data_IF_945946462674
#
_entry.id   IF_945946462674
#
_cell.length_a   1.000
_cell.length_b   1.000
_cell.length_c   1.000
_cell.angle_alpha   90.00
_cell.angle_beta   90.00
_cell.angle_gamma   90.00
#
_symmetry.space_group_name_H-M   'P 1'
#
loop_
_entity.id
_entity.type
_entity.pdbx_description
1 polymer ?
#
# COMPACT_ATOMS: atom_id res chain seq x y z
N UNK A 1 8.08 24.00 -25.36
CA UNK A 1 8.07 23.06 -24.76
C UNK A 1 8.70 23.19 -23.62
N UNK A 2 8.06 23.22 -22.23
CA UNK A 2 8.67 22.68 -21.17
C UNK A 2 9.05 21.14 -20.83
N UNK A 3 10.36 21.34 -20.70
CA UNK A 3 10.71 19.99 -19.67
C UNK A 3 10.60 19.84 -18.26
N UNK A 4 9.36 18.57 -18.07
CA UNK A 4 8.83 18.10 -16.67
C UNK A 4 10.01 17.46 -16.20
N UNK A 5 10.79 18.47 -15.58
CA UNK A 5 11.79 17.68 -14.39
C UNK A 5 10.81 16.52 -13.29
N UNK A 6 11.05 15.49 -13.40
CA UNK A 6 10.25 14.60 -12.75
C UNK A 6 11.66 14.92 -11.52
N UNK A 7 10.81 15.45 -10.45
CA UNK A 7 11.52 15.43 -8.99
C UNK A 7 10.90 14.22 -8.46
N UNK A 8 12.01 13.08 -8.58
CA UNK A 8 11.82 11.82 -8.01
C UNK A 8 12.16 12.01 -6.52
N UNK A 9 11.44 12.03 -5.64
CA UNK A 9 11.46 11.94 -4.01
C UNK A 9 12.83 10.95 -3.62
N UNK A 10 13.62 11.37 -3.35
CA UNK A 10 15.14 10.57 -3.24
C UNK A 10 14.51 9.34 -2.37
N UNK A 11 14.38 7.99 -2.64
CA UNK A 11 14.16 7.01 -1.60
C UNK A 11 15.42 6.59 -0.63
N UNK A 12 15.91 7.91 -0.43
CA UNK A 12 17.19 7.63 0.58
C UNK A 12 16.60 8.16 2.24
N UNK A 13 15.56 7.09 2.39
CA UNK A 13 14.92 7.19 3.83
C UNK A 13 14.84 6.02 4.44
N UNK A 14 15.94 5.76 4.98
CA UNK A 14 16.47 4.82 5.90
C UNK A 14 16.31 2.63 5.54
N UNK A 15 18.05 3.33 4.65
CA UNK A 15 18.43 1.75 5.12
C UNK A 15 18.59 1.57 6.53
N UNK A 16 17.72 0.35 7.10
CA UNK A 16 18.07 -0.17 8.26
C UNK A 16 19.67 -0.43 8.57
N UNK A 17 20.34 0.34 9.65
CA UNK A 17 21.75 0.13 9.55
C UNK A 17 22.13 -1.28 9.33
N UNK A 18 22.78 -1.58 8.19
CA UNK A 18 23.31 -2.78 8.59
C UNK A 18 24.69 -3.22 9.89
N UNK A 19 24.51 -2.00 10.37
CA UNK A 19 25.50 -1.55 11.97
C UNK A 19 24.57 -2.42 12.70
N UNK A 20 23.20 -2.91 12.91
CA UNK A 20 22.57 -3.15 13.74
C UNK A 20 22.71 -4.75 14.03
N UNK A 21 23.29 -5.52 12.36
CA UNK A 21 23.40 -7.05 12.80
C UNK A 21 24.66 -7.47 12.67
N UNK A 22 25.52 -6.53 13.19
CA UNK A 22 27.15 -6.72 13.31
C UNK A 22 27.17 -7.31 15.05
N UNK A 23 26.25 -6.02 15.47
CA UNK A 23 26.19 -6.43 17.18
C UNK A 23 25.56 -7.53 17.63
N UNK A 24 24.55 -8.15 16.90
CA UNK A 24 24.27 -9.58 17.43
C UNK A 24 25.17 -10.49 17.35
N UNK A 25 26.35 -10.80 17.09
CA UNK A 25 27.35 -11.89 17.40
C UNK A 25 27.46 -12.15 18.88
N UNK A 26 27.10 -12.96 19.80
CA UNK A 26 27.24 -12.65 21.23
C UNK A 26 28.26 -13.86 21.35
N UNK A 27 29.40 -13.33 20.38
CA UNK A 27 30.83 -13.70 20.89
C UNK A 27 31.63 -13.54 22.16
N UNK A 28 30.14 -12.51 22.80
CA UNK A 28 30.71 -12.56 24.40
C UNK A 28 31.14 -13.00 25.36
N UNK A 29 30.33 -14.09 25.58
CA UNK A 29 30.22 -15.31 26.38
C UNK A 29 31.17 -16.59 26.26
N UNK A 30 32.07 -17.29 25.11
CA UNK A 30 32.92 -17.91 25.24
C UNK A 30 34.50 -17.22 25.47
N UNK A 31 34.29 -16.07 25.18
CA UNK A 31 35.57 -15.47 25.51
C UNK A 31 35.70 -14.96 27.13
N UNK A 32 34.73 -15.09 27.28
CA UNK A 32 34.42 -14.47 29.17
C UNK A 32 34.91 -15.58 29.94
N UNK A 33 34.75 -16.89 29.88
CA UNK A 33 35.19 -18.21 30.32
C UNK A 33 36.72 -18.29 30.21
N UNK A 34 37.10 -17.89 28.98
CA UNK A 34 38.58 -18.28 28.72
C UNK A 34 39.38 -17.77 29.81
N UNK A 35 38.74 -16.32 29.22
CA UNK A 35 39.51 -15.27 30.22
C UNK A 35 39.63 -15.64 31.82
N UNK A 36 38.56 -16.85 32.39
CA UNK A 36 39.11 -17.32 33.88
C UNK A 36 39.75 -18.41 34.05
N UNK A 37 40.40 -19.06 33.07
CA UNK A 37 40.66 -20.23 33.59
C UNK A 37 39.87 -21.10 34.14
N UNK A 38 38.31 -21.25 33.44
CA UNK A 38 37.63 -22.29 34.22
C UNK A 38 37.70 -23.31 33.53
N UNK A 39 38.00 -24.45 34.40
CA UNK A 39 37.77 -25.65 33.06
C UNK A 39 36.23 -26.11 33.38
N UNK A 40 35.91 -25.77 31.74
CA UNK A 40 34.97 -26.35 30.89
C UNK A 40 34.54 -27.50 31.26
N UNK A 41 32.84 -28.23 32.25
CA UNK A 41 32.84 -29.43 32.26
C UNK A 41 32.62 -30.38 31.08
N UNK A 42 32.88 -31.29 30.49
CA UNK A 42 32.45 -31.99 29.51
C UNK A 42 31.13 -31.99 29.45
N UNK A 43 30.39 -31.87 30.26
CA UNK A 43 29.30 -32.52 30.52
C UNK A 43 28.03 -31.46 29.96
N UNK A 44 28.84 -29.70 30.29
CA UNK A 44 27.98 -28.72 29.91
C UNK A 44 28.21 -28.33 28.51
N UNK A 45 29.09 -28.53 27.49
CA UNK A 45 29.29 -29.25 26.18
C UNK A 45 28.22 -29.19 25.36
N UNK A 46 27.64 -30.18 25.47
CA UNK A 46 25.98 -30.48 24.89
C UNK A 46 24.62 -29.58 24.77
N UNK A 47 25.17 -29.42 26.53
CA UNK A 47 23.63 -28.14 26.95
C UNK A 47 23.96 -26.30 26.26
N UNK A 48 25.81 -26.26 25.56
CA UNK A 48 25.76 -24.86 25.29
C UNK A 48 25.64 -25.16 23.48
N UNK A 49 26.11 -26.51 23.24
CA UNK A 49 25.38 -26.52 21.91
C UNK A 49 24.22 -26.62 21.14
N UNK A 50 23.17 -27.25 22.60
CA UNK A 50 21.71 -26.82 21.76
C UNK A 50 21.22 -26.03 22.23
N UNK A 51 21.62 -24.83 23.30
CA UNK A 51 21.30 -23.26 23.70
C UNK A 51 21.63 -22.33 21.82
N UNK A 52 23.03 -22.89 21.26
CA UNK A 52 23.56 -22.26 20.31
C UNK A 52 22.74 -22.67 18.59
N UNK A 53 21.73 -24.38 18.93
CA UNK A 53 21.19 -24.36 17.46
C UNK A 53 19.82 -23.91 17.83
N UNK A 54 19.63 -23.11 19.23
CA UNK A 54 17.82 -22.99 19.12
C UNK A 54 18.06 -21.50 19.30
N UNK A 55 18.91 -20.56 19.21
CA UNK A 55 19.47 -18.82 18.89
C UNK A 55 19.33 -19.36 17.26
N UNK A 56 20.09 -19.88 17.36
CA UNK A 56 20.08 -19.92 15.42
C UNK A 56 18.80 -20.41 14.95
N UNK A 57 18.19 -20.85 15.19
CA UNK A 57 16.85 -21.75 14.70
C UNK A 57 15.68 -20.27 14.91
N UNK A 58 15.96 -19.18 16.22
CA UNK A 58 15.27 -18.07 16.21
C UNK A 58 15.42 -17.17 15.64
N UNK A 59 16.56 -17.02 14.70
CA UNK A 59 17.32 -16.06 14.29
C UNK A 59 17.28 -16.13 12.54
N UNK A 60 16.95 -17.97 12.14
CA UNK A 60 16.55 -17.85 10.96
C UNK A 60 15.16 -17.84 10.36
N UNK A 61 13.84 -17.69 11.73
CA UNK A 61 12.91 -17.74 11.40
C UNK A 61 12.54 -16.12 11.53
N UNK A 62 12.86 -15.22 12.37
CA UNK A 62 12.99 -14.05 12.15
C UNK A 62 13.71 -13.69 10.83
N UNK A 63 14.39 -13.84 9.98
CA UNK A 63 15.00 -13.37 9.04
C UNK A 63 13.68 -14.12 7.81
N UNK A 64 13.14 -14.97 8.13
CA UNK A 64 11.96 -15.50 7.09
C UNK A 64 11.05 -14.57 7.19
N UNK A 65 10.74 -14.40 8.38
CA UNK A 65 8.96 -13.46 8.71
C UNK A 65 9.73 -12.18 7.89
N UNK A 66 10.91 -11.78 8.10
CA UNK A 66 11.63 -10.54 7.29
C UNK A 66 11.73 -10.31 5.89
N UNK A 67 11.69 -11.92 4.93
CA UNK A 67 11.69 -11.96 4.06
C UNK A 67 10.85 -12.05 3.25
N UNK A 68 9.69 -12.78 3.94
CA UNK A 68 7.84 -12.67 3.39
C UNK A 68 7.27 -10.89 3.43
N UNK A 69 8.00 -10.58 4.51
CA UNK A 69 7.34 -9.07 4.91
C UNK A 69 7.81 -8.73 3.50
N UNK A 70 8.73 -8.30 2.97
CA UNK A 70 9.57 -7.63 2.28
C UNK A 70 8.80 -8.41 0.60
N UNK A 71 8.75 -9.25 0.02
CA UNK A 71 7.97 -10.04 -0.72
C UNK A 71 7.02 -9.56 -0.71
N UNK A 72 5.94 -9.67 0.55
CA UNK A 72 4.53 -8.95 0.36
C UNK A 72 5.03 -7.63 -0.59
N UNK A 73 5.88 -6.76 0.32
CA UNK A 73 5.67 -5.39 -0.28
C UNK A 73 6.05 -5.09 -1.35
N UNK A 74 7.13 -6.05 -2.24
CA UNK A 74 7.26 -5.91 -3.50
C UNK A 74 6.34 -6.17 -3.99
N UNK A 75 5.92 -7.09 -4.17
CA UNK A 75 4.30 -8.40 -4.97
C UNK A 75 3.04 -6.58 -4.67
N UNK A 76 2.95 -5.81 -3.73
CA UNK A 76 1.93 -4.29 -3.23
C UNK A 76 2.99 -3.64 -4.52
N UNK A 77 3.94 -3.49 -4.62
CA UNK A 77 4.85 -2.20 -5.59
C UNK A 77 4.38 -2.38 -6.46
N UNK A 78 4.51 -3.60 -6.84
CA UNK A 78 4.33 -3.93 -8.31
C UNK A 78 2.80 -3.87 -8.93
N UNK A 79 2.21 -3.97 -7.95
CA UNK A 79 0.48 -4.01 -8.39
C UNK A 79 0.43 -3.03 -8.22
N UNK A 80 1.06 -1.57 -7.74
CA UNK A 80 0.72 0.01 -8.03
C UNK A 80 1.01 0.21 -9.26
N UNK A 81 2.62 -0.44 -10.00
CA UNK A 81 2.84 0.20 -10.73
C UNK A 81 1.96 -0.32 -12.14
N UNK A 82 2.00 -1.92 -12.21
CA UNK A 82 0.79 -2.39 -12.83
C UNK A 82 -0.39 -1.30 -13.46
N UNK A 83 -1.13 -1.17 -12.07
CA UNK A 83 -2.08 0.01 -11.96
C UNK A 83 -2.00 1.15 -12.32
N UNK A 84 -0.89 1.72 -11.90
CA UNK A 84 -0.66 3.02 -12.70
C UNK A 84 -0.25 3.38 -14.08
N UNK A 85 0.40 2.37 -14.70
CA UNK A 85 0.69 2.20 -16.00
C UNK A 85 -0.21 1.90 -16.83
N UNK A 86 -1.44 1.34 -16.63
CA UNK A 86 -2.68 1.03 -17.37
C UNK A 86 -3.84 1.89 -16.90
N UNK A 87 -3.28 2.48 -15.96
CA UNK A 87 -4.25 4.02 -15.52
C UNK A 87 -4.06 4.94 -16.58
N UNK A 88 -2.72 5.11 -17.12
CA UNK A 88 -1.88 6.22 -17.84
C UNK A 88 -2.32 6.00 -19.08
N UNK A 89 -2.84 4.40 -19.87
CA UNK A 89 -3.57 4.25 -20.67
C UNK A 89 -5.23 4.91 -20.77
N UNK A 90 -5.87 4.27 -19.74
CA UNK A 90 -6.92 4.50 -19.87
C UNK A 90 -7.68 6.22 -19.77
N UNK A 91 -5.86 7.15 -19.02
CA UNK A 91 -6.44 8.49 -19.12
C UNK A 91 -5.96 8.94 -20.56
N UNK A 92 -5.23 8.09 -21.28
CA UNK A 92 -5.31 8.77 -22.75
C UNK A 92 -6.41 8.36 -23.64
N UNK A 93 -6.78 7.31 -23.04
CA UNK A 93 -8.17 6.53 -23.97
C UNK A 93 -9.68 7.89 -23.69
N UNK A 94 -9.44 8.17 -22.83
CA UNK A 94 -10.96 8.74 -22.19
C UNK A 94 -10.10 10.25 -22.48
N UNK A 95 -9.16 10.82 -22.19
CA UNK A 95 -9.20 12.05 -23.14
C UNK A 95 -9.45 12.49 -24.48
N UNK A 96 -9.85 11.23 -24.83
CA UNK A 96 -10.43 11.54 -26.37
C UNK A 96 -11.87 11.46 -26.70
N UNK A 97 -12.47 10.93 -25.12
CA UNK A 97 -13.35 10.82 -25.61
C UNK A 97 -14.50 12.18 -25.78
N UNK A 98 -15.62 12.16 -26.18
CA UNK A 98 -16.69 13.27 -26.21
C UNK A 98 -17.46 13.22 -25.09
N UNK A 99 -18.37 14.45 -24.10
CA UNK A 99 -18.76 14.58 -23.64
C UNK A 99 -20.47 13.58 -22.95
N UNK A 100 -20.25 12.89 -24.26
CA UNK A 100 -21.75 11.96 -24.26
C UNK A 100 -20.84 10.48 -23.90
N UNK A 101 -19.79 10.27 -24.15
CA UNK A 101 -19.24 8.86 -24.30
C UNK A 101 -18.77 8.29 -22.73
N UNK A 102 -19.03 6.92 -22.22
CA UNK A 102 -18.74 6.33 -21.14
C UNK A 102 -16.98 6.26 -20.79
N UNK A 103 -17.06 7.02 -19.93
CA UNK A 103 -15.75 7.08 -20.04
C UNK A 103 -15.21 5.72 -19.09
N UNK A 104 -14.06 4.90 -19.22
CA UNK A 104 -13.31 3.89 -18.87
C UNK A 104 -12.53 4.16 -17.02
N UNK A 105 -13.25 3.40 -15.95
CA UNK A 105 -12.78 3.42 -15.19
C UNK A 105 -11.07 3.17 -14.92
N UNK A 106 -10.65 4.03 -13.60
CA UNK A 106 -8.81 3.68 -13.33
C UNK A 106 -9.11 2.65 -12.93
N UNK A 107 -8.27 1.38 -12.64
CA UNK A 107 -7.54 0.74 -11.40
C UNK A 107 -7.40 1.31 -10.26
N UNK A 108 -7.88 0.89 -9.29
CA UNK A 108 -7.35 1.01 -7.92
C UNK A 108 -5.61 0.75 -7.75
N UNK A 109 -5.24 2.08 -7.30
CA UNK A 109 -3.89 2.46 -6.72
C UNK A 109 -3.39 2.52 -5.13
N UNK A 110 -4.44 3.02 -4.69
CA UNK A 110 -4.10 3.00 -2.99
C UNK A 110 -5.25 2.19 -2.20
N UNK A 111 -4.13 0.97 -1.58
CA UNK A 111 -4.56 0.26 -0.87
C UNK A 111 -5.57 0.62 0.46
N UNK A 112 -6.42 -0.53 0.97
CA UNK A 112 -7.45 -0.61 2.49
C UNK A 112 -8.83 0.26 1.69
N UNK A 113 -9.41 1.07 2.55
CA UNK A 113 -10.98 1.45 2.21
C UNK A 113 -11.45 2.67 2.09
N UNK A 114 -11.37 3.79 1.34
CA UNK A 114 -12.26 5.27 1.33
C UNK A 114 -13.24 5.47 2.27
N UNK A 115 -14.08 4.36 3.14
CA UNK A 115 -14.99 4.49 4.21
C UNK A 115 -14.79 6.06 4.76
N UNK A 116 -13.87 6.22 5.64
CA UNK A 116 -13.56 7.50 6.47
C UNK A 116 -13.74 8.36 5.35
N UNK A 117 -12.90 8.65 4.40
CA UNK A 117 -13.04 9.76 2.85
C UNK A 117 -14.94 10.15 3.06
N UNK A 118 -15.37 9.02 2.75
CA UNK A 118 -16.80 8.75 2.08
C UNK A 118 -17.64 9.37 3.38
N UNK A 119 -17.53 9.21 4.49
CA UNK A 119 -18.49 9.65 5.49
C UNK A 119 -17.81 11.19 6.02
N UNK A 120 -16.38 11.59 5.62
CA UNK A 120 -15.93 12.99 5.85
C UNK A 120 -17.01 14.14 4.92
N UNK A 121 -17.24 13.25 3.83
CA UNK A 121 -17.91 14.08 2.48
C UNK A 121 -19.32 13.96 2.50
N UNK A 122 -20.42 12.88 2.99
CA UNK A 122 -21.55 12.26 2.61
C UNK A 122 -22.44 13.48 3.54
N UNK A 123 -23.76 13.25 3.23
CA UNK A 123 -24.85 14.29 3.53
C UNK A 123 -25.29 13.39 4.22
N UNK A 124 -26.16 14.20 5.48
CA UNK A 124 -27.09 13.06 6.57
C UNK A 124 -28.20 11.99 5.72
N UNK A 125 -28.68 12.15 4.39
CA UNK A 125 -29.25 11.39 3.73
C UNK A 125 -29.09 10.34 3.10
N UNK A 126 -27.27 10.22 3.33
CA UNK A 126 -26.70 9.84 2.02
C UNK A 126 -25.46 9.25 2.46
N UNK A 127 -25.69 8.11 3.36
CA UNK A 127 -24.50 7.26 4.13
C UNK A 127 -23.77 5.78 3.34
N UNK A 128 -22.55 6.18 3.21
CA UNK A 128 -21.20 5.53 2.22
C UNK A 128 -21.83 3.92 2.76
N UNK A 129 -21.67 2.73 1.75
CA UNK A 129 -21.68 1.84 1.95
C UNK A 129 -20.29 1.32 2.21
N UNK A 130 -20.01 0.46 3.28
CA UNK A 130 -18.70 -0.27 3.56
C UNK A 130 -18.55 -1.48 2.99
N UNK A 131 -17.51 -1.02 2.43
CA UNK A 131 -16.90 -2.62 1.46
C UNK A 131 -15.78 -3.54 2.30
N UNK A 132 -16.05 -4.66 2.81
CA UNK A 132 -15.49 -5.23 3.66
C UNK A 132 -15.79 -6.94 2.65
N UNK A 133 -14.32 -7.00 2.72
CA UNK A 133 -13.18 -6.82 2.34
C UNK A 133 -12.84 -5.32 1.34
N UNK A 134 -12.59 -4.90 1.52
CA UNK A 134 -11.81 -3.72 0.36
C UNK A 134 -11.17 -4.27 -0.82
N UNK A 135 -11.73 -3.36 -1.61
CA UNK A 135 -11.29 -3.60 -3.03
C UNK A 135 -9.59 -3.79 -3.54
N UNK A 136 -9.33 -5.17 -4.04
CA UNK A 136 -7.63 -5.07 -4.01
C UNK A 136 -7.12 -3.97 -5.38
N UNK A 137 -5.69 -3.92 -5.14
CA UNK A 137 -4.65 -3.03 -5.88
C UNK A 137 -5.28 -3.43 -7.95
N UNK A 138 -5.10 -3.21 -8.72
CA UNK A 138 -5.15 -2.88 -9.90
C UNK A 138 -6.79 -3.44 -10.63
N UNK A 139 -7.76 -3.65 -9.73
CA UNK A 139 -8.96 -3.70 -10.01
C UNK A 139 -9.47 -2.65 -10.30
N UNK A 140 -10.56 -2.44 -11.20
CA UNK A 140 -11.45 -1.20 -11.55
C UNK A 140 -12.60 -1.77 -10.79
N UNK A 141 -13.75 -0.81 -10.63
CA UNK A 141 -15.09 -0.85 -10.28
C UNK A 141 -15.89 -1.35 -11.06
N UNK A 142 -17.05 -1.50 -10.17
CA UNK A 142 -17.94 -2.48 -10.98
C UNK A 142 -18.67 -1.81 -12.25
N UNK A 143 -18.57 -2.07 -13.52
CA UNK A 143 -18.98 -0.58 -14.43
C UNK A 143 -20.60 -0.42 -14.51
N UNK A 144 -20.62 0.69 -13.89
CA UNK A 144 -21.94 1.24 -13.54
C UNK A 144 -22.30 2.00 -15.03
N UNK A 145 -23.13 1.38 -16.06
CA UNK A 145 -23.91 0.98 -17.25
C UNK A 145 -24.45 2.47 -17.48
N UNK A 146 -23.81 3.68 -17.14
CA UNK A 146 -24.95 5.09 -17.33
C UNK A 146 -23.17 5.67 -17.49
N UNK A 147 -23.78 6.75 -18.06
CA UNK A 147 -23.16 8.38 -17.80
C UNK A 147 -22.72 8.87 -16.86
N UNK A 148 -21.62 9.45 -16.67
CA UNK A 148 -21.51 10.59 -15.28
C UNK A 148 -22.46 11.37 -15.12
N UNK A 149 -22.79 11.98 -15.64
CA UNK A 149 -24.38 13.03 -15.47
C UNK A 149 -25.52 12.06 -14.94
N UNK A 150 -25.79 10.54 -15.14
CA UNK A 150 -26.34 9.61 -14.29
C UNK A 150 -26.59 9.42 -12.70
N UNK A 151 -25.31 9.59 -12.30
CA UNK A 151 -24.39 9.14 -11.09
C UNK A 151 -24.92 10.09 -9.96
N UNK A 152 -25.50 9.27 -9.40
CA UNK A 152 -26.05 9.71 -7.70
C UNK A 152 -25.21 10.01 -6.59
N UNK A 153 -25.67 10.47 -5.30
CA UNK A 153 -24.99 10.53 -4.47
C UNK A 153 -24.13 9.67 -3.75
N UNK A 154 -24.82 8.67 -3.81
CA UNK A 154 -24.82 7.52 -3.55
C UNK A 154 -23.66 6.77 -4.43
N UNK A 155 -23.73 6.63 -5.51
CA UNK A 155 -22.55 6.15 -6.75
C UNK A 155 -21.05 6.82 -6.41
N UNK A 156 -21.27 8.32 -6.32
CA UNK A 156 -20.25 8.79 -5.65
C UNK A 156 -19.51 8.03 -4.27
N UNK A 157 -20.01 8.50 -3.64
CA UNK A 157 -19.32 8.12 -2.07
C UNK A 157 -18.43 6.50 -2.66
N UNK A 158 -19.33 5.62 -3.49
CA UNK A 158 -19.45 4.23 -3.33
C UNK A 158 -17.99 4.30 -4.43
N UNK A 159 -17.24 5.22 -5.41
CA UNK A 159 -16.19 5.32 -5.96
C UNK A 159 -15.22 5.53 -4.88
N UNK A 160 -15.50 6.96 -3.87
CA UNK A 160 -14.40 7.45 -2.83
C UNK A 160 -14.34 6.12 -1.85
N UNK A 161 -15.22 5.34 -1.57
CA UNK A 161 -15.12 3.98 -1.08
C UNK A 161 -13.90 3.05 -1.66
N UNK A 162 -13.96 2.58 -2.84
CA UNK A 162 -13.27 2.06 -3.93
C UNK A 162 -12.51 2.46 -4.09
N UNK A 163 -12.26 3.71 -4.46
CA UNK A 163 -10.57 4.40 -4.48
C UNK A 163 -9.66 4.76 -3.65
N UNK A 164 -10.23 5.14 -2.34
CA UNK A 164 -9.95 5.51 -0.95
C UNK A 164 -9.41 6.99 -1.22
N UNK A 165 -9.84 7.67 -2.28
CA UNK A 165 -9.61 8.93 -2.89
C UNK A 165 -10.80 9.58 -2.52
N UNK A 166 -11.00 11.05 -2.36
CA UNK A 166 -11.87 11.78 -2.01
C UNK A 166 -11.99 12.89 -3.27
N UNK A 167 -11.27 12.71 -3.91
CA UNK A 167 -11.17 13.31 -5.45
C UNK A 167 -11.48 14.99 -5.06
N UNK A 168 -11.28 15.51 -4.18
CA UNK A 168 -11.02 16.90 -3.72
C UNK A 168 -12.54 17.16 -3.60
N UNK A 169 -13.22 16.48 -3.36
CA UNK A 169 -14.77 16.84 -3.03
C UNK A 169 -14.89 17.24 -1.52
N UNK A 170 -15.69 18.32 -1.30
CA UNK A 170 -15.76 18.57 0.21
C UNK A 170 -16.85 18.54 0.55
N UNK A 171 -17.11 18.77 1.78
CA UNK A 171 -18.67 18.72 2.40
C UNK A 171 -19.39 19.71 1.82
N UNK A 172 -20.45 19.49 1.32
CA UNK A 172 -21.63 20.66 1.06
C UNK A 172 -21.50 21.12 -0.35
N UNK A 173 -20.38 20.61 -1.29
CA UNK A 173 -20.59 20.21 -2.75
C UNK A 173 -21.85 20.07 -3.14
N UNK A 174 -22.42 20.76 -4.22
CA UNK A 174 -23.48 20.05 -4.96
C UNK A 174 -23.26 19.20 -5.77
N UNK A 175 -24.00 18.29 -6.32
CA UNK A 175 -24.12 17.02 -7.57
C UNK A 175 -23.53 17.08 -8.63
N UNK A 176 -23.30 18.24 -9.05
CA UNK A 176 -23.07 18.31 -10.31
C UNK A 176 -21.50 18.92 -10.25
N UNK A 177 -20.85 19.56 -8.86
CA UNK A 177 -19.72 19.41 -8.55
C UNK A 177 -19.14 18.20 -8.39
N UNK A 178 -19.45 17.73 -7.34
CA UNK A 178 -19.26 15.97 -7.21
C UNK A 178 -19.02 15.80 -8.72
N UNK A 179 -19.97 15.27 -9.52
CA UNK A 179 -19.60 14.62 -10.88
C UNK A 179 -18.59 15.40 -11.12
N UNK A 180 -18.37 17.02 -11.56
CA UNK A 180 -17.25 17.31 -12.48
C UNK A 180 -15.89 16.95 -11.82
N UNK A 181 -15.89 16.79 -10.31
CA UNK A 181 -14.55 16.71 -10.00
C UNK A 181 -14.04 15.27 -10.03
N UNK A 182 -15.19 13.88 -9.96
CA UNK A 182 -14.88 12.91 -10.81
C UNK A 182 -14.76 12.56 -12.01
N UNK A 183 -15.20 13.59 -13.15
CA UNK A 183 -14.87 13.65 -13.93
C UNK A 183 -13.57 13.93 -14.40
N UNK A 184 -13.09 15.12 -13.77
CA UNK A 184 -11.51 15.50 -14.09
C UNK A 184 -10.66 14.48 -13.32
N UNK A 185 -11.12 13.79 -12.38
CA UNK A 185 -10.20 12.26 -12.06
C UNK A 185 -9.95 11.30 -13.05
N UNK A 186 -11.11 11.46 -13.46
CA UNK A 186 -11.46 10.59 -15.12
C UNK A 186 -10.68 10.47 -16.30
N UNK A 187 -9.74 11.46 -16.46
CA UNK A 187 -10.05 12.64 -17.76
C UNK A 187 -8.03 12.91 -17.21
N UNK A 188 -7.65 13.37 -16.16
CA UNK A 188 -6.38 14.14 -15.95
C UNK A 188 -6.20 12.75 -14.80
#
# INVERSE_FOLDING_TARGET
MPTYLYDVPSLISKRPALADIQNAFGNLDLNRHIAKGSEIQRDDVPQAKKAADVDDLANIRATLDTMSNTLTRIDMCTAILDAKVENGRILHRNSWKCANETLEFLQKVVPGSGYDKACAVASAEHQPMDINPPAEVGVTPEPINRLLEGYTYGDILQLIVFYNDDFGIQAGDNLSEQRHKVCVFLTE
#
